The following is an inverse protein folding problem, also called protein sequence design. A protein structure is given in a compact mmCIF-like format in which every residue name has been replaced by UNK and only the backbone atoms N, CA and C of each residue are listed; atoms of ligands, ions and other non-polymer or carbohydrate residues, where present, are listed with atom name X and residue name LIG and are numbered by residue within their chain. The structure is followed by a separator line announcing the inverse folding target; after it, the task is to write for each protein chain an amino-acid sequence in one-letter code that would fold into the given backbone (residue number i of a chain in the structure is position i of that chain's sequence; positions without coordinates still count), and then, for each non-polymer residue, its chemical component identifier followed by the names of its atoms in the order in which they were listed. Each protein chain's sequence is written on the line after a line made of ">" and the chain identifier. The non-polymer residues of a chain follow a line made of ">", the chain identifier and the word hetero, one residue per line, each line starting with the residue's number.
data_IF_388772565857
#
_entry.id   IF_388772565857
#
_cell.length_a   1.000
_cell.length_b   1.000
_cell.length_c   1.000
_cell.angle_alpha   90.00
_cell.angle_beta   90.00
_cell.angle_gamma   90.00
#
_symmetry.space_group_name_H-M   'P 1'
#
loop_
_entity.id
_entity.type
_entity.pdbx_description
1 polymer ?
#
# COMPACT_ATOMS: atom_id res chain seq x y z
N UNK A 1 3.25 6.93 17.98
CA UNK A 1 3.30 5.96 18.18
C UNK A 1 2.49 4.74 17.72
N UNK A 2 2.51 3.41 17.30
CA UNK A 2 1.37 3.00 17.10
C UNK A 2 1.59 1.15 17.22
N UNK A 3 1.20 0.64 18.07
CA UNK A 3 2.15 -0.57 18.11
C UNK A 3 0.31 -1.71 17.46
N UNK A 4 0.55 -2.50 16.62
CA UNK A 4 -0.58 -3.38 16.00
C UNK A 4 -0.76 -5.09 16.14
N UNK A 5 -0.79 -5.91 16.62
CA UNK A 5 -1.12 -7.28 16.92
C UNK A 5 -1.84 -8.44 15.82
N UNK A 6 -1.68 -8.77 15.04
CA UNK A 6 -2.73 -9.87 14.43
C UNK A 6 -2.24 -11.07 14.60
N UNK A 7 -3.48 -12.14 14.55
CA UNK A 7 -3.78 -13.20 14.52
C UNK A 7 -3.60 -13.54 12.84
N UNK A 8 -2.67 -15.07 13.12
CA UNK A 8 -2.45 -15.51 11.60
C UNK A 8 -3.69 -16.79 11.45
N UNK A 9 -4.53 -16.18 10.64
CA UNK A 9 -5.60 -17.35 10.01
C UNK A 9 -5.08 -18.24 9.16
N UNK A 10 -4.06 -18.60 8.54
CA UNK A 10 -3.75 -19.26 7.73
C UNK A 10 -2.30 -19.46 8.37
N UNK A 11 -2.38 -20.94 9.01
CA UNK A 11 -1.45 -21.68 9.43
C UNK A 11 -0.96 -22.86 8.60
N UNK A 12 0.66 -22.55 7.65
CA UNK A 12 1.03 -23.31 6.78
C UNK A 12 1.45 -25.07 7.46
N UNK A 13 0.82 -24.91 8.75
CA UNK A 13 0.69 -26.26 9.52
C UNK A 13 -0.51 -26.56 10.27
N UNK A 14 -1.33 -27.38 10.50
CA UNK A 14 -2.12 -28.24 11.43
C UNK A 14 -2.85 -27.50 12.85
N UNK A 15 -2.57 -25.87 12.94
CA UNK A 15 -2.77 -25.60 14.09
C UNK A 15 -3.57 -23.83 13.56
N UNK A 16 -4.57 -23.65 13.44
CA UNK A 16 -5.25 -22.44 12.94
C UNK A 16 -5.59 -21.23 13.32
N UNK A 17 -5.06 -20.89 14.58
CA UNK A 17 -4.57 -19.78 15.27
C UNK A 17 -3.29 -19.41 16.10
N UNK A 18 -2.05 -20.21 15.55
CA UNK A 18 -1.29 -20.71 16.78
C UNK A 18 -0.35 -19.36 16.82
N UNK A 19 0.03 -18.30 16.21
CA UNK A 19 0.36 -17.00 16.64
C UNK A 19 0.00 -15.56 15.62
N UNK A 20 -0.04 -15.08 17.49
CA UNK A 20 -0.15 -13.85 17.23
C UNK A 20 1.48 -13.45 16.55
N UNK A 21 1.07 -12.14 16.10
CA UNK A 21 2.53 -11.43 15.72
C UNK A 21 2.31 -10.10 15.87
N UNK A 22 3.22 -8.95 16.00
CA UNK A 22 3.47 -8.16 15.84
C UNK A 22 3.38 -7.48 14.49
N UNK A 23 2.45 -6.62 13.56
CA UNK A 23 2.53 -6.59 12.71
C UNK A 23 2.83 -5.24 11.96
N UNK A 24 2.35 -3.93 13.57
CA UNK A 24 2.90 -2.64 13.29
C UNK A 24 3.88 -2.22 14.82
N UNK A 25 5.11 -1.84 14.53
CA UNK A 25 5.67 -1.27 15.98
C UNK A 25 6.52 -0.28 15.94
N UNK A 26 6.13 1.23 15.77
CA UNK A 26 6.90 1.79 15.61
C UNK A 26 6.33 3.11 16.25
N UNK A 27 7.83 4.03 16.67
CA UNK A 27 7.49 5.21 17.28
C UNK A 27 8.27 6.55 16.58
N UNK A 28 8.10 8.03 17.05
CA UNK A 28 9.03 8.64 15.97
C UNK A 28 8.36 10.53 17.01
N UNK A 29 8.91 11.45 16.32
CA UNK A 29 8.90 12.40 16.45
C UNK A 29 8.38 13.02 15.72
N UNK A 30 7.48 14.48 16.19
CA UNK A 30 6.21 14.94 14.89
C UNK A 30 6.83 16.11 15.23
N UNK A 31 6.58 17.42 14.10
CA UNK A 31 6.01 18.70 14.32
C UNK A 31 5.61 19.07 13.50
N UNK A 32 3.99 20.30 13.89
CA UNK A 32 3.28 20.56 12.63
C UNK A 32 3.76 21.17 11.17
N UNK A 33 5.07 21.96 11.62
CA UNK A 33 5.89 22.41 10.52
C UNK A 33 6.98 21.60 9.42
N UNK A 34 7.68 20.77 10.29
CA UNK A 34 8.48 20.30 10.10
C UNK A 34 8.55 18.29 9.43
N UNK A 35 6.83 18.34 9.85
CA UNK A 35 6.73 17.02 9.56
C UNK A 35 7.16 16.03 10.65
N UNK A 36 6.72 14.24 10.33
CA UNK A 36 7.77 13.21 11.31
C UNK A 36 8.69 12.57 10.85
N UNK A 37 9.23 12.36 11.71
CA UNK A 37 10.17 11.59 11.45
C UNK A 37 10.24 10.06 12.59
N UNK A 38 9.85 8.62 11.98
CA UNK A 38 9.65 7.47 12.65
C UNK A 38 10.11 6.02 12.44
N UNK A 39 10.77 5.54 12.84
CA UNK A 39 11.28 3.90 13.37
C UNK A 39 10.53 2.80 13.82
N UNK A 40 10.36 2.18 12.50
CA UNK A 40 9.93 0.69 13.16
C UNK A 40 9.12 -0.42 11.88
N UNK A 41 8.21 -0.93 12.38
CA UNK A 41 7.76 -1.55 11.47
C UNK A 41 6.38 -1.21 11.02
N UNK A 42 6.26 -0.27 9.77
CA UNK A 42 4.85 0.79 9.85
C UNK A 42 4.37 0.41 8.19
N UNK A 43 3.41 1.05 7.56
CA UNK A 43 3.19 1.26 7.02
C UNK A 43 3.98 2.65 5.96
N UNK A 44 4.08 2.26 5.05
CA UNK A 44 5.11 3.24 4.25
C UNK A 44 4.18 4.50 3.57
N UNK A 45 4.74 5.34 3.51
CA UNK A 45 4.14 6.65 2.28
C UNK A 45 3.95 6.02 0.87
N UNK A 46 4.61 5.03 0.48
CA UNK A 46 3.97 4.26 -0.49
C UNK A 46 2.25 3.63 -0.52
N UNK A 47 2.26 2.85 0.55
CA UNK A 47 0.98 2.97 0.71
C UNK A 47 -0.32 3.70 0.30
N UNK A 48 0.22 4.98 0.55
CA UNK A 48 -1.06 5.94 0.63
C UNK A 48 -1.03 6.66 -0.98
N UNK A 49 -0.02 6.27 -2.16
CA UNK A 49 -0.32 6.31 -3.12
C UNK A 49 -1.34 6.09 -3.69
N UNK A 50 -1.53 4.42 -3.64
CA UNK A 50 -2.66 3.58 -4.13
C UNK A 50 -4.42 4.50 -3.71
N UNK A 51 -4.96 4.88 -4.73
CA UNK A 51 -6.45 5.14 -4.84
C UNK A 51 -7.66 4.81 -4.61
N UNK A 52 -7.25 3.06 -5.22
CA UNK A 52 -7.78 2.41 -5.33
C UNK A 52 -7.88 1.14 -4.38
N UNK A 53 -7.48 1.38 -3.16
CA UNK A 53 -7.46 0.85 -1.73
C UNK A 53 -8.66 1.39 -1.03
N UNK A 54 -10.36 1.35 -1.56
CA UNK A 54 -10.88 2.12 -1.28
C UNK A 54 -11.68 0.84 -0.16
N UNK A 55 -11.99 -0.35 -0.22
CA UNK A 55 -12.70 -1.11 0.56
C UNK A 55 -11.64 -2.07 1.12
N UNK A 56 -11.75 -2.09 2.63
CA UNK A 56 -10.83 -2.70 3.53
C UNK A 56 -11.29 -4.23 3.45
N UNK A 57 -11.74 -5.22 2.80
CA UNK A 57 -12.28 -6.41 2.88
C UNK A 57 -11.82 -7.40 1.84
N UNK A 58 -11.86 -6.85 0.93
CA UNK A 58 -11.01 -8.01 -0.01
C UNK A 58 -10.46 -7.17 -1.38
N UNK A 59 -9.26 -7.01 -1.45
CA UNK A 59 -8.19 -6.12 -2.25
C UNK A 59 -8.32 -7.03 -3.02
N UNK A 60 -8.51 -6.79 -4.83
CA UNK A 60 -8.27 -7.67 -5.30
C UNK A 60 -6.67 -7.84 -6.02
N UNK A 61 -6.04 -6.52 -5.31
CA UNK A 61 -4.51 -7.05 -5.56
C UNK A 61 -4.27 -5.57 -4.72
N UNK A 62 -2.52 -6.28 -3.67
CA UNK A 62 -2.11 -5.14 -2.90
C UNK A 62 -1.08 -4.16 -3.64
N UNK A 63 -1.40 -4.17 -5.01
CA UNK A 63 -0.82 -3.71 -6.06
C UNK A 63 0.94 -3.97 -6.45
N UNK A 64 2.00 -3.37 -6.50
CA UNK A 64 2.95 -3.86 -6.97
C UNK A 64 4.02 -3.13 -5.78
N UNK A 65 3.81 -1.59 -5.28
CA UNK A 65 4.70 -0.68 -4.97
C UNK A 65 4.24 -1.36 -3.38
N UNK A 66 5.67 -1.71 -2.66
CA UNK A 66 5.79 -1.99 -1.33
C UNK A 66 4.79 -1.05 -0.53
N UNK A 67 3.50 -1.31 0.33
CA UNK A 67 2.79 -0.31 1.10
C UNK A 67 3.72 -0.35 2.56
N UNK A 68 4.65 -1.72 3.00
CA UNK A 68 4.87 -1.80 4.50
C UNK A 68 6.24 -2.59 4.36
N UNK A 69 6.90 -1.64 5.73
CA UNK A 69 8.31 -2.19 5.75
C UNK A 69 8.92 -2.20 6.97
N UNK A 70 9.40 -3.64 7.29
CA UNK A 70 10.08 -3.61 8.30
C UNK A 70 11.49 -2.92 8.89
N UNK A 71 11.47 -2.34 9.98
CA UNK A 71 12.63 -2.21 10.80
C UNK A 71 13.35 -0.90 9.27
N UNK A 72 12.59 0.42 9.48
CA UNK A 72 12.41 1.68 8.45
C UNK A 72 12.56 2.47 9.32
N UNK A 73 13.30 3.70 9.06
CA UNK A 73 13.04 4.90 9.32
C UNK A 73 12.10 5.87 7.95
N UNK A 74 11.61 6.37 8.26
CA UNK A 74 10.65 7.20 7.55
C UNK A 74 10.35 8.82 8.20
N UNK A 75 10.46 10.03 7.19
CA UNK A 75 10.06 11.03 7.15
C UNK A 75 8.88 11.15 6.46
N UNK A 76 8.22 12.44 7.04
CA UNK A 76 6.84 12.37 6.41
C UNK A 76 6.13 13.34 6.38
N UNK A 77 5.77 14.55 5.72
CA UNK A 77 5.86 15.59 5.34
C UNK A 77 4.36 16.28 5.07
N UNK A 78 3.42 17.13 5.70
CA UNK A 78 2.44 17.18 5.53
C UNK A 78 2.00 19.26 5.01
N UNK A 79 1.58 19.20 4.33
CA UNK A 79 1.56 20.91 4.24
C UNK A 79 -0.12 20.84 3.66
N UNK A 80 -0.50 22.32 4.11
CA UNK A 80 -1.83 22.99 3.69
C UNK A 80 -2.05 24.24 3.03
N UNK A 81 -2.26 24.36 1.90
CA UNK A 81 -2.05 25.72 1.10
C UNK A 81 -3.16 25.79 0.53
N UNK A 82 -4.03 26.64 1.09
CA UNK A 82 -5.36 26.84 1.14
C UNK A 82 -5.94 25.46 0.85
N UNK A 83 -6.49 25.63 -0.24
CA UNK A 83 -7.65 24.30 -0.87
C UNK A 83 -6.87 23.18 -1.57
N UNK A 84 -5.26 23.12 -1.07
CA UNK A 84 -4.26 22.36 -1.97
C UNK A 84 -3.55 21.29 -0.39
N UNK A 85 -3.56 20.10 -0.42
CA UNK A 85 -2.72 19.83 0.65
C UNK A 85 -1.79 18.62 -0.05
N UNK A 86 -0.75 18.88 0.38
CA UNK A 86 0.73 18.16 0.04
C UNK A 86 0.72 17.43 1.22
N UNK A 87 1.33 15.98 0.84
CA UNK A 87 1.61 14.78 1.49
C UNK A 87 2.88 14.36 1.06
N UNK A 88 4.47 14.37 1.47
CA UNK A 88 5.36 14.06 0.90
C UNK A 88 6.48 12.92 1.86
N UNK A 89 6.59 12.12 1.21
CA UNK A 89 7.86 11.30 2.15
C UNK A 89 8.85 10.69 1.49
N UNK A 90 9.62 9.76 2.34
CA UNK A 90 10.41 8.53 1.68
C UNK A 90 11.12 8.05 3.23
N UNK A 91 11.34 6.41 3.12
CA UNK A 91 11.84 5.89 3.96
C UNK A 91 13.03 4.79 3.16
N UNK A 92 13.65 4.60 4.26
CA UNK A 92 14.73 3.40 4.01
C UNK A 92 14.92 2.79 5.64
N UNK A 93 15.20 1.44 5.07
CA UNK A 93 15.39 0.35 5.59
C UNK A 93 16.89 -0.19 5.45
N UNK A 94 17.08 -1.04 6.20
CA UNK A 94 18.69 -1.43 6.12
C UNK A 94 18.35 -3.35 6.27
N UNK A 95 19.14 -4.17 6.34
CA UNK A 95 19.11 -5.46 6.43
C UNK A 95 18.03 -6.38 7.32
N UNK A 96 16.87 -7.21 6.16
CA UNK A 96 15.83 -8.04 7.51
C UNK A 96 16.17 -9.48 6.93
N UNK A 97 16.14 -10.29 8.04
CA UNK A 97 15.34 -12.03 7.31
C UNK A 97 14.28 -12.36 6.90
N UNK A 98 13.13 -11.12 8.08
CA UNK A 98 12.28 -11.34 8.17
C UNK A 98 10.71 -10.38 7.51
N UNK A 99 9.76 -11.18 7.32
CA UNK A 99 8.76 -10.34 6.67
C UNK A 99 8.05 -9.78 7.45
N UNK A 100 7.22 -8.49 6.90
CA UNK A 100 5.83 -8.22 8.26
C UNK A 100 5.08 -9.02 9.08
N UNK A 101 5.15 -10.06 7.82
CA UNK A 101 4.42 -11.38 8.99
C UNK A 101 5.72 -11.71 9.94
N UNK A 102 6.11 -11.10 10.33
CA UNK A 102 7.12 -12.42 10.78
C UNK A 102 7.90 -13.58 10.48
N UNK A 103 7.79 -14.08 9.01
CA UNK A 103 7.98 -15.10 8.53
C UNK A 103 10.01 -14.86 8.46
N UNK A 104 10.28 -16.20 8.00
CA UNK A 104 11.64 -16.06 7.65
C UNK A 104 11.42 -15.49 6.25
N UNK A 105 12.12 -14.80 5.36
CA UNK A 105 12.64 -14.31 3.95
C UNK A 105 13.22 -15.32 2.92
N UNK A 106 12.95 -16.11 1.86
CA UNK A 106 13.73 -16.61 1.08
C UNK A 106 14.81 -16.12 0.78
N UNK A 107 14.88 -14.90 0.69
CA UNK A 107 16.02 -14.07 0.29
C UNK A 107 15.99 -12.84 1.28
N UNK A 108 17.34 -12.60 1.51
CA UNK A 108 17.45 -11.85 2.65
C UNK A 108 17.58 -10.36 2.25
N UNK A 109 16.53 -9.28 2.82
CA UNK A 109 16.38 -7.88 2.18
C UNK A 109 18.16 -7.18 2.65
N UNK A 110 19.07 -6.96 1.74
CA UNK A 110 19.79 -6.25 1.93
C UNK A 110 19.40 -4.42 2.47
N UNK A 111 18.75 -3.60 1.88
CA UNK A 111 18.52 -2.61 2.04
C UNK A 111 16.73 -2.19 0.92
N UNK A 112 16.06 -1.83 1.28
CA UNK A 112 15.02 -1.53 1.05
C UNK A 112 14.73 0.22 0.97
N UNK A 113 14.00 1.06 -0.28
CA UNK A 113 13.67 2.44 0.07
C UNK A 113 12.45 2.84 -0.88
N UNK A 114 11.99 4.04 -0.81
CA UNK A 114 10.88 4.49 -1.24
C UNK A 114 10.35 5.67 -1.10
N UNK A 115 9.75 6.56 -1.65
CA UNK A 115 9.52 7.56 -1.69
C UNK A 115 7.91 7.98 -2.57
N UNK A 116 6.82 9.01 -1.66
CA UNK A 116 5.89 8.88 -2.19
C UNK A 116 5.58 10.36 -1.86
N UNK A 117 4.65 11.36 -3.06
CA UNK A 117 3.66 12.38 -3.15
C UNK A 117 2.49 12.30 -3.33
N UNK A 118 1.85 12.75 -2.40
CA UNK A 118 0.57 12.56 -2.81
C UNK A 118 0.04 14.56 -2.80
N UNK A 119 -0.80 14.34 -3.79
CA UNK A 119 -1.61 16.10 -3.80
C UNK A 119 -3.00 16.32 -4.19
N UNK A 120 -3.30 16.52 -2.86
CA UNK A 120 -5.47 16.90 -3.20
C UNK A 120 -5.38 18.43 -3.55
N UNK A 121 -6.41 18.16 -4.27
CA UNK A 121 -7.01 19.39 -4.36
C UNK A 121 -8.53 19.56 -4.18
N UNK A 122 -8.72 20.84 -3.67
CA UNK A 122 -10.51 20.78 -3.37
C UNK A 122 -10.69 21.79 -4.44
N UNK A 123 -11.77 21.56 -5.13
CA UNK A 123 -11.97 22.27 -6.30
C UNK A 123 -13.65 23.13 -5.45
N UNK A 124 -14.44 22.62 -4.61
CA UNK A 124 -15.45 23.10 -4.23
C UNK A 124 -15.49 21.85 -2.58
N UNK A 125 -16.42 22.33 -1.81
CA UNK A 125 -17.11 21.87 -0.59
C UNK A 125 -17.27 20.62 -1.01
N UNK A 126 -17.87 20.01 -2.34
CA UNK A 126 -18.49 18.54 -2.62
C UNK A 126 -17.27 17.78 -3.39
N UNK A 127 -16.53 18.53 -4.03
CA UNK A 127 -15.52 18.40 -4.86
C UNK A 127 -14.18 17.98 -4.47
N UNK A 128 -13.36 16.95 -4.99
CA UNK A 128 -11.72 17.02 -4.49
C UNK A 128 -11.11 16.01 -5.44
N UNK A 129 -9.97 16.32 -5.99
CA UNK A 129 -9.31 15.20 -6.97
C UNK A 129 -7.59 15.22 -6.13
N UNK A 130 -7.08 13.53 -5.86
CA UNK A 130 -6.16 13.10 -5.81
C UNK A 130 -5.27 12.85 -6.44
N UNK A 131 -3.95 13.25 -6.78
CA UNK A 131 -2.98 12.40 -7.71
C UNK A 131 -1.89 12.06 -6.78
N UNK A 132 -1.61 11.20 -6.79
CA UNK A 132 -0.11 10.45 -6.20
C UNK A 132 0.84 9.93 -7.23
N UNK A 133 2.39 9.84 -6.78
CA UNK A 133 3.10 8.71 -7.00
C UNK A 133 4.24 8.58 -6.25
N UNK A 134 4.71 7.30 -6.55
CA UNK A 134 5.64 6.59 -5.74
C UNK A 134 6.64 6.22 -6.55
N UNK A 135 7.35 5.29 -5.62
CA UNK A 135 8.56 4.42 -5.94
C UNK A 135 9.06 3.72 -4.65
N UNK A 136 9.13 2.53 -5.35
CA UNK A 136 10.03 1.50 -3.94
C UNK A 136 10.87 0.73 -4.85
N UNK A 137 12.15 0.63 -4.11
CA UNK A 137 13.27 -0.19 -4.51
C UNK A 137 13.85 -1.07 -3.43
N UNK A 138 14.07 -2.54 -3.60
CA UNK A 138 14.50 -3.65 -2.80
C UNK A 138 15.50 -3.73 -3.25
N UNK A 139 16.43 -4.28 -2.54
CA UNK A 139 17.57 -5.27 -2.95
C UNK A 139 17.78 -6.69 -2.14
N UNK A 140 17.98 -8.01 -1.97
CA UNK A 140 17.88 -8.45 -1.81
C UNK A 140 18.89 -9.61 -2.16
N UNK A 141 19.12 -10.44 -1.13
CA UNK A 141 20.47 -11.46 -1.38
C UNK A 141 19.69 -13.03 -1.27
N UNK A 142 20.01 -14.02 -2.22
CA UNK A 142 19.35 -15.36 -1.91
C UNK A 142 21.01 -15.89 -1.17
N UNK A 143 20.63 -17.28 -0.89
CA UNK A 143 21.43 -18.08 -0.17
C UNK A 143 22.97 -18.06 -0.97
N UNK A 144 22.88 -18.13 -1.90
CA UNK A 144 24.40 -17.97 -2.99
C UNK A 144 24.96 -16.47 -3.08
N UNK A 145 24.66 -15.63 -2.58
CA UNK A 145 24.85 -14.47 -2.17
C UNK A 145 24.74 -13.62 -3.52
N UNK A 146 23.81 -14.03 -4.60
CA UNK A 146 23.15 -13.04 -5.81
C UNK A 146 22.50 -12.16 -4.79
N UNK A 147 22.47 -11.08 -5.95
CA UNK A 147 21.48 -9.80 -5.85
C UNK A 147 20.33 -9.99 -6.40
N UNK A 148 19.42 -9.89 -5.75
CA UNK A 148 17.90 -9.75 -6.57
C UNK A 148 17.38 -8.19 -6.61
N UNK A 149 17.17 -7.23 -7.71
CA UNK A 149 16.88 -6.03 -7.20
C UNK A 149 15.60 -6.15 -7.77
N UNK A 150 14.60 -5.00 -7.03
CA UNK A 150 12.99 -4.88 -7.46
C UNK A 150 12.67 -3.52 -7.25
N UNK A 151 12.47 -2.95 -8.32
CA UNK A 151 11.52 -1.59 -8.46
C UNK A 151 10.09 -1.74 -8.84
N UNK A 152 9.59 -0.41 -8.22
CA UNK A 152 8.33 -0.39 -8.28
C UNK A 152 7.84 1.24 -8.59
N UNK A 153 7.32 1.29 -9.40
CA UNK A 153 6.49 2.67 -9.50
C UNK A 153 5.20 2.55 -9.43
N UNK A 154 4.36 3.86 -8.85
CA UNK A 154 3.21 3.73 -9.11
C UNK A 154 2.25 5.11 -9.27
N UNK A 155 1.66 5.80 -9.59
CA UNK A 155 0.66 6.64 -10.23
C UNK A 155 -0.77 5.86 -9.84
N UNK A 156 -1.39 7.04 -8.67
CA UNK A 156 -2.85 6.69 -8.15
C UNK A 156 -3.40 8.18 -8.40
N UNK A 157 -4.50 7.76 -8.82
CA UNK A 157 -5.45 8.94 -9.12
C UNK A 157 -7.12 8.92 -8.48
N UNK A 158 -7.44 10.09 -7.85
CA UNK A 158 -8.79 9.56 -7.08
C UNK A 158 -9.33 10.96 -7.87
N UNK A 159 -10.77 11.02 -7.99
CA UNK A 159 -11.77 12.20 -8.23
C UNK A 159 -13.21 11.31 -7.12
N UNK A 160 -13.69 12.60 -5.93
CA UNK A 160 -14.41 12.43 -5.20
C UNK A 160 -15.65 13.42 -5.36
N UNK A 161 -16.78 13.12 -5.42
CA UNK A 161 -17.89 13.66 -5.67
C UNK A 161 -18.99 13.58 -4.68
N UNK A 162 -19.35 14.06 -3.95
CA UNK A 162 -20.18 14.00 -2.57
C UNK A 162 -20.11 12.41 -1.81
N UNK A 163 -20.85 11.86 -2.53
CA UNK A 163 -20.44 10.58 -1.83
C UNK A 163 -20.33 9.42 -2.80
N UNK A 164 -19.84 9.67 -3.79
CA UNK A 164 -19.06 8.94 -4.99
C UNK A 164 -17.50 9.38 -4.95
N UNK A 165 -16.37 8.22 -4.96
CA UNK A 165 -15.34 8.00 -5.35
C UNK A 165 -14.81 7.33 -6.42
N UNK A 166 -14.27 7.92 -7.47
CA UNK A 166 -13.45 6.98 -8.70
C UNK A 166 -12.18 6.91 -8.17
N UNK A 167 -11.45 5.55 -8.06
CA UNK A 167 -10.41 5.70 -8.06
C UNK A 167 -9.38 4.76 -9.40
N UNK A 168 -8.29 5.28 -9.69
CA UNK A 168 -7.48 4.28 -10.57
C UNK A 168 -6.14 4.27 -10.46
N UNK A 169 -5.62 3.57 -10.44
CA UNK A 169 -3.94 3.08 -9.97
C UNK A 169 -3.31 2.42 -11.43
N UNK A 170 -1.88 2.95 -11.32
CA UNK A 170 -1.46 2.31 -12.61
C UNK A 170 0.28 1.90 -11.74
N UNK A 171 0.36 0.76 -12.09
CA UNK A 171 1.84 0.56 -11.29
C UNK A 171 2.69 -0.54 -12.08
N UNK A 172 4.01 -0.64 -12.09
CA UNK A 172 4.87 -1.41 -12.80
C UNK A 172 5.79 -1.77 -11.93
N UNK A 173 5.84 -3.06 -11.55
CA UNK A 173 7.51 -3.40 -11.39
C UNK A 173 8.59 -4.31 -12.11
N UNK A 174 9.05 -4.15 -11.74
CA UNK A 174 11.01 -4.24 -12.63
C UNK A 174 11.44 -5.29 -11.58
N UNK A 175 12.03 -6.55 -11.71
CA UNK A 175 12.68 -7.49 -10.87
C UNK A 175 14.14 -8.21 -12.27
N UNK A 176 14.61 -7.91 -11.38
CA UNK A 176 16.00 -8.55 -12.19
C UNK A 176 16.79 -9.53 -11.44
N UNK A 177 17.45 -10.28 -11.68
CA UNK A 177 18.40 -11.51 -11.09
C UNK A 177 19.02 -11.74 -11.80
N UNK A 178 20.20 -11.94 -11.99
CA UNK A 178 21.47 -12.72 -12.84
C UNK A 178 21.41 -12.75 -14.22
N UNK A 179 20.81 -11.39 -14.57
CA UNK A 179 20.52 -11.57 -16.51
C UNK A 179 18.98 -11.32 -16.47
N UNK A 180 18.56 -12.31 -15.38
CA UNK A 180 17.08 -12.38 -15.66
C UNK A 180 16.44 -11.30 -15.12
N UNK A 181 14.77 -10.96 -16.34
CA UNK A 181 14.51 -10.04 -16.38
C UNK A 181 12.38 -10.30 -16.22
N UNK A 182 12.11 -9.73 -15.14
CA UNK A 182 10.75 -10.02 -14.75
C UNK A 182 9.85 -8.99 -14.63
N UNK A 183 8.67 -8.45 -15.36
CA UNK A 183 7.97 -7.13 -15.59
C UNK A 183 6.62 -7.25 -15.16
N UNK A 184 5.96 -6.44 -14.13
CA UNK A 184 4.65 -6.85 -13.75
C UNK A 184 4.11 -5.08 -13.86
N UNK A 185 3.01 -5.09 -14.99
CA UNK A 185 1.86 -4.04 -15.04
C UNK A 185 0.60 -4.28 -14.05
N UNK A 186 0.29 -3.85 -13.84
CA UNK A 186 -0.94 -3.43 -13.02
C UNK A 186 -2.13 -2.26 -13.19
N UNK A 187 -3.08 -2.42 -13.59
CA UNK A 187 -4.33 -1.55 -14.09
C UNK A 187 -4.94 -1.91 -13.02
N UNK A 188 -5.65 -0.94 -11.84
CA UNK A 188 -6.75 -1.28 -11.15
C UNK A 188 -7.72 0.39 -11.01
N UNK A 189 -9.08 -0.54 -10.89
CA UNK A 189 -9.82 1.13 -10.84
C UNK A 189 -11.37 0.44 -10.03
N UNK A 190 -11.68 1.46 -9.48
CA UNK A 190 -12.74 1.43 -8.45
C UNK A 190 -13.76 2.62 -8.50
N UNK A 191 -14.92 2.29 -8.65
CA UNK A 191 -16.31 3.10 -8.09
C UNK A 191 -16.50 2.74 -6.76
N UNK A 192 -16.47 3.63 -5.97
CA UNK A 192 -17.08 3.75 -4.33
C UNK A 192 -18.41 4.77 -4.70
N UNK A 193 -19.84 4.40 -3.86
CA UNK A 193 -20.82 4.78 -4.10
C UNK A 193 -21.75 4.78 -2.43
N UNK A 194 -21.27 5.69 -1.52
CA UNK A 194 -22.14 6.03 -0.54
C UNK A 194 -23.80 6.03 -0.59
N UNK A 195 -24.53 5.52 -0.14
CA UNK A 195 -25.78 4.95 -0.20
C UNK A 195 -26.14 5.97 0.93
N UNK A 196 -26.16 5.44 2.11
CA UNK A 196 -26.03 6.50 3.23
C UNK A 196 -24.75 6.76 4.11
N UNK A 197 -25.15 7.52 5.48
CA UNK A 197 -23.90 7.41 6.54
C UNK A 197 -23.57 5.73 6.28
N UNK A 198 -24.13 4.77 6.69
CA UNK A 198 -23.64 3.79 6.59
C UNK A 198 -23.72 2.56 5.71
N UNK A 199 -23.97 2.87 4.77
CA UNK A 199 -24.15 1.84 3.57
C UNK A 199 -23.40 1.99 2.30
N UNK A 200 -22.12 1.58 2.22
CA UNK A 200 -21.64 2.00 0.99
C UNK A 200 -21.98 0.42 -0.55
N UNK A 201 -21.65 0.80 -1.78
CA UNK A 201 -21.46 -0.66 -2.81
C UNK A 201 -20.63 0.26 -3.80
N UNK A 202 -19.41 -0.58 -4.12
CA UNK A 202 -18.61 -0.71 -4.78
C UNK A 202 -18.70 -1.52 -5.80
N UNK A 203 -17.58 -1.01 -7.30
CA UNK A 203 -17.27 -2.08 -8.29
C UNK A 203 -15.61 -2.26 -8.67
N UNK A 204 -14.83 -3.12 -8.77
CA UNK A 204 -13.09 -2.97 -8.88
C UNK A 204 -13.18 -3.73 -10.00
N UNK A 205 -12.11 -3.09 -11.11
CA UNK A 205 -11.35 -4.03 -11.99
C UNK A 205 -10.16 -3.70 -11.90
N UNK A 206 -9.27 -5.31 -12.23
CA UNK A 206 -7.68 -5.08 -11.95
C UNK A 206 -7.46 -6.07 -13.49
N UNK A 207 -6.78 -5.60 -14.23
CA UNK A 207 -5.83 -5.95 -15.07
C UNK A 207 -4.31 -6.09 -14.88
N UNK A 208 -3.59 -7.15 -14.95
CA UNK A 208 -2.44 -7.56 -14.90
C UNK A 208 -1.86 -8.34 -16.02
N UNK A 209 -0.41 -8.08 -15.85
CA UNK A 209 0.68 -8.75 -16.69
C UNK A 209 1.74 -9.21 -16.61
N UNK A 210 2.18 -10.21 -16.47
CA UNK A 210 3.05 -10.68 -15.85
C UNK A 210 4.00 -11.23 -16.49
N UNK A 211 5.17 -10.63 -17.05
CA UNK A 211 6.22 -11.05 -18.37
C UNK A 211 7.65 -11.22 -18.06
N UNK A 212 7.60 -12.87 -18.19
CA UNK A 212 9.08 -13.38 -17.78
C UNK A 212 9.49 -13.91 -18.81
N UNK A 213 10.50 -13.62 -19.37
CA UNK A 213 11.34 -14.76 -20.49
C UNK A 213 10.44 -14.33 -22.06
N UNK A 214 10.52 -15.39 -22.27
CA UNK A 214 8.89 -15.16 -23.66
C UNK A 214 7.69 -15.36 -23.08
N UNK A 215 7.55 -15.57 -22.14
CA UNK A 215 6.00 -15.41 -21.70
C UNK A 215 5.37 -14.36 -20.79
N UNK A 216 3.96 -14.22 -21.60
CA UNK A 216 3.38 -13.11 -20.59
C UNK A 216 1.78 -13.52 -19.82
N UNK A 217 1.94 -13.62 -18.95
CA UNK A 217 0.66 -14.29 -18.22
C UNK A 217 -0.28 -12.94 -18.06
N UNK A 218 -1.58 -13.17 -18.29
CA UNK A 218 -2.63 -12.00 -18.40
C UNK A 218 -3.56 -12.39 -17.38
N UNK A 219 -4.02 -11.53 -16.07
CA UNK A 219 -5.32 -11.86 -15.34
C UNK A 219 -5.83 -10.29 -15.49
N UNK A 220 -7.11 -11.32 -15.72
CA UNK A 220 -8.58 -10.01 -15.30
C UNK A 220 -8.96 -10.40 -13.79
N UNK A 221 -9.39 -9.39 -13.45
CA UNK A 221 -10.51 -9.74 -12.30
C UNK A 221 -11.04 -8.66 -12.08
N UNK A 222 -12.28 -8.56 -11.68
CA UNK A 222 -13.91 -7.83 -11.52
C UNK A 222 -13.90 -8.28 -10.08
N UNK A 223 -14.51 -7.40 -9.01
CA UNK A 223 -15.04 -7.82 -8.02
C UNK A 223 -16.56 -6.17 -7.35
N UNK A 224 -17.78 -6.96 -7.39
CA UNK A 224 -18.97 -6.01 -6.36
C UNK A 224 -18.75 -6.36 -4.91
N UNK A 225 -19.25 -5.30 -4.33
CA UNK A 225 -19.12 -5.30 -2.76
C UNK A 225 -20.00 -4.33 -2.53
N UNK A 226 -20.61 -4.63 -1.05
CA UNK A 226 -21.24 -3.91 -0.36
C UNK A 226 -20.32 -3.81 1.28
N UNK A 227 -20.64 -2.39 1.90
CA UNK A 227 -20.00 -2.30 3.13
C UNK A 227 -21.31 -1.69 3.91
N UNK A 228 -21.90 -2.61 4.98
CA UNK A 228 -22.73 -2.45 6.18
C UNK A 228 -21.46 -1.95 7.53
N UNK A 229 -21.98 -0.68 7.82
CA UNK A 229 -21.94 -0.16 9.19
C UNK A 229 -22.76 -0.75 10.11
N UNK A 230 -23.09 -1.76 11.17
CA UNK A 230 -23.77 -2.28 12.18
C UNK A 230 -23.88 -1.70 13.28
N UNK A 231 -22.40 -0.48 13.68
CA UNK A 231 -22.72 0.02 14.61
C UNK A 231 -21.64 1.57 13.68
N UNK A 232 -21.84 2.75 13.83
CA UNK A 232 -21.42 4.08 13.24
C UNK A 232 -21.91 4.78 14.21
N UNK A 233 -21.03 5.24 15.34
CA UNK A 233 -21.08 6.11 16.65
C UNK A 233 -19.65 6.50 16.75
N UNK A 234 -18.95 7.88 16.47
CA UNK A 234 -17.82 8.75 16.80
C UNK A 234 -16.83 8.12 15.94
N UNK A 235 -15.96 7.80 17.06
CA UNK A 235 -14.85 6.86 16.45
C UNK A 235 -15.24 5.25 16.43
N UNK A 236 -16.14 5.05 16.94
CA UNK A 236 -16.45 3.50 17.21
C UNK A 236 -17.48 2.94 15.40
N UNK A 237 -16.79 2.37 14.86
CA UNK A 237 -17.57 1.69 13.71
C UNK A 237 -17.35 0.16 13.45
N UNK A 238 -18.12 -0.30 13.14
CA UNK A 238 -18.32 -1.65 13.16
C UNK A 238 -18.99 -2.78 11.67
N UNK A 239 -18.18 -2.90 11.04
CA UNK A 239 -19.30 -3.65 10.05
C UNK A 239 -18.94 -5.23 9.60
#
# INVERSE_FOLDING_TARGET
>A
GRAEWRMRGEAPSQHDFDHVYTHFLYAGFGHKQFGELTYGNMPTITDEVKQTDLANTYSLSDGLLDGSARRVTQYVYNGNYGDNKVKFGAYYGGSSKRSMKNLDLANKRKNAWGTGLIFNHAIDSIQNVTVAAGFTREISENANNTSLFRNAYGLGLAYNFVHTTYGLDLERQVTKNQGDKRIKNEVRAIVRQGLNEDWNVYAMYAYKTDKHSNNTDRTRQFMVGTEYYVFNQGSLKVK
#
